data_IF_906247764826
#
_entry.id   IF_906247764826
#
_cell.length_a   1.000
_cell.length_b   1.000
_cell.length_c   1.000
_cell.angle_alpha   90.00
_cell.angle_beta   90.00
_cell.angle_gamma   90.00
#
_symmetry.space_group_name_H-M   'P 1'
#
loop_
_entity.id
_entity.type
_entity.pdbx_description
1 polymer ?
#
# COMPACT_ATOMS: atom_id res chain seq x y z
N UNK A 1 7.33 -5.93 32.58
CA UNK A 1 7.29 -6.71 30.91
C UNK A 1 5.84 -6.02 30.48
N UNK A 2 6.22 -4.90 29.50
CA UNK A 2 5.44 -4.03 28.78
C UNK A 2 4.97 -3.50 27.91
N UNK A 3 3.98 -4.02 27.07
CA UNK A 3 3.71 -3.46 25.92
C UNK A 3 4.24 -4.15 24.57
N UNK A 4 4.47 -5.55 23.98
CA UNK A 4 3.94 -5.29 22.57
C UNK A 4 2.67 -5.19 22.05
N UNK A 5 1.55 -4.48 22.45
CA UNK A 5 0.75 -4.10 22.40
C UNK A 5 0.35 -2.87 21.07
N UNK A 6 1.54 -2.07 21.16
CA UNK A 6 1.62 -0.99 19.61
C UNK A 6 1.61 -1.87 18.56
N UNK A 7 2.22 -2.98 17.92
CA UNK A 7 2.33 -3.61 16.47
C UNK A 7 1.39 -4.17 16.22
N UNK A 8 0.21 -4.40 16.47
CA UNK A 8 -0.72 -5.02 15.95
C UNK A 8 -1.96 -4.22 15.39
N UNK A 9 -2.20 -2.99 15.86
CA UNK A 9 -3.28 -2.37 15.63
C UNK A 9 -3.64 -1.67 14.53
N UNK A 10 -2.33 -1.48 13.18
CA UNK A 10 -2.44 -1.41 11.86
C UNK A 10 -3.17 -2.69 11.69
N UNK A 11 -2.42 -3.39 11.10
CA UNK A 11 -3.23 -5.01 10.93
C UNK A 11 -4.48 -4.96 11.00
N UNK A 12 -5.12 -4.98 12.47
CA UNK A 12 -6.37 -5.10 12.81
C UNK A 12 -7.20 -4.19 12.06
N UNK A 13 -7.03 -3.07 12.12
CA UNK A 13 -7.59 -1.77 11.83
C UNK A 13 -7.39 -2.35 10.18
N UNK A 14 -6.82 -2.23 9.42
CA UNK A 14 -6.97 -2.87 7.77
C UNK A 14 -7.89 -3.91 7.60
N UNK A 15 -7.48 -4.98 8.41
CA UNK A 15 -8.03 -6.49 8.37
C UNK A 15 -9.88 -5.92 8.69
N UNK A 16 -10.07 -5.06 9.97
CA UNK A 16 -11.82 -4.64 9.80
C UNK A 16 -12.30 -3.84 8.49
N UNK A 17 -11.52 -3.15 8.01
CA UNK A 17 -11.73 -2.39 6.93
C UNK A 17 -11.88 -3.33 5.41
N UNK A 18 -11.00 -4.68 5.45
CA UNK A 18 -11.17 -5.82 4.64
C UNK A 18 -12.34 -6.44 4.91
N UNK A 19 -12.94 -6.61 5.96
CA UNK A 19 -13.94 -7.65 6.38
C UNK A 19 -15.21 -6.81 6.15
N UNK A 20 -15.36 -5.35 6.13
CA UNK A 20 -16.33 -4.42 5.80
C UNK A 20 -16.41 -4.75 4.30
N UNK A 21 -15.51 -4.99 3.96
CA UNK A 21 -15.83 -4.80 2.08
C UNK A 21 -15.87 -6.01 1.58
N UNK A 22 -16.01 -7.25 2.49
CA UNK A 22 -16.04 -8.90 2.21
C UNK A 22 -17.52 -8.98 0.59
N UNK A 23 -18.46 -8.43 1.22
CA UNK A 23 -19.80 -8.41 0.04
C UNK A 23 -19.58 -7.41 -1.24
N UNK A 24 -18.84 -6.18 -1.10
CA UNK A 24 -18.81 -5.53 -2.25
C UNK A 24 -17.96 -5.88 -3.33
N UNK A 25 -18.76 -5.81 -4.61
CA UNK A 25 -18.11 -6.41 -5.88
C UNK A 25 -17.16 -5.24 -6.45
N UNK A 26 -16.37 -6.07 -6.97
CA UNK A 26 -15.32 -4.70 -7.88
C UNK A 26 -15.69 -3.37 -8.23
N UNK A 27 -16.57 -3.35 -9.02
CA UNK A 27 -17.77 -2.34 -10.06
C UNK A 27 -18.64 -1.94 -9.00
N UNK A 28 -18.86 -2.11 -7.84
CA UNK A 28 -19.89 -1.40 -6.68
C UNK A 28 -18.36 -1.29 -5.28
N UNK A 29 -17.31 -0.94 -5.83
CA UNK A 29 -16.57 -0.73 -4.49
C UNK A 29 -16.14 0.74 -4.70
N UNK A 30 -16.51 1.74 -4.04
CA UNK A 30 -16.27 3.09 -3.84
C UNK A 30 -15.22 3.14 -3.94
N UNK A 31 -14.45 4.50 -4.52
CA UNK A 31 -13.39 4.85 -4.92
C UNK A 31 -12.66 5.54 -3.42
N UNK A 32 -13.83 6.22 -3.01
CA UNK A 32 -13.59 6.91 -1.41
C UNK A 32 -13.25 5.39 -0.11
N UNK A 33 -13.74 4.15 -0.29
CA UNK A 33 -13.72 2.95 0.34
C UNK A 33 -11.96 2.38 0.55
N UNK A 34 -11.86 2.11 -1.28
CA UNK A 34 -10.56 1.67 -1.59
C UNK A 34 -9.57 2.68 -1.39
N UNK A 35 -9.86 4.21 -1.14
CA UNK A 35 -8.65 4.75 -0.61
C UNK A 35 -8.57 5.03 1.43
N UNK A 36 -9.54 4.87 1.52
CA UNK A 36 -9.55 4.59 3.19
C UNK A 36 -8.58 3.24 3.36
N UNK A 37 -8.94 1.84 2.78
CA UNK A 37 -8.37 1.16 2.70
C UNK A 37 -6.47 1.52 2.31
N UNK A 38 -6.44 1.89 1.25
CA UNK A 38 -5.20 2.15 0.97
C UNK A 38 -3.95 2.94 1.93
N UNK A 39 -4.63 3.82 2.94
CA UNK A 39 -4.19 4.56 3.61
C UNK A 39 -4.04 4.15 4.96
N UNK A 40 -4.64 2.86 5.31
CA UNK A 40 -4.62 1.50 6.20
C UNK A 40 -3.41 1.16 6.05
N UNK A 41 -3.21 0.70 4.77
CA UNK A 41 -2.33 -0.05 4.36
C UNK A 41 -0.93 0.20 3.93
N UNK A 42 -1.05 2.04 3.70
CA UNK A 42 0.58 3.17 4.28
C UNK A 42 0.95 2.94 5.66
N UNK A 43 -0.18 2.89 6.36
CA UNK A 43 -0.03 2.95 7.75
C UNK A 43 1.03 1.70 8.26
N UNK A 44 0.47 0.36 7.65
CA UNK A 44 0.52 -0.77 7.80
C UNK A 44 2.27 -0.93 7.14
N UNK A 45 2.60 -0.72 5.74
CA UNK A 45 4.04 -0.41 5.07
C UNK A 45 4.70 0.46 5.80
N UNK A 46 4.26 1.38 6.41
CA UNK A 46 4.93 2.47 7.40
C UNK A 46 5.99 1.66 8.62
N UNK A 47 4.73 0.89 9.40
CA UNK A 47 5.01 -0.41 10.27
C UNK A 47 6.39 -1.17 10.12
N UNK A 48 6.10 -1.85 8.95
CA UNK A 48 7.19 -2.88 8.40
C UNK A 48 8.27 -1.70 8.41
N UNK A 49 8.20 -0.50 7.81
CA UNK A 49 9.37 0.05 7.14
C UNK A 49 10.13 0.16 9.03
N UNK A 50 9.45 0.40 9.89
CA UNK A 50 9.93 0.55 11.11
C UNK A 50 10.85 -0.58 11.81
N UNK A 51 9.36 -1.75 11.59
CA UNK A 51 10.19 -2.89 12.39
C UNK A 51 11.35 -3.31 11.58
N UNK A 52 11.49 -3.28 10.11
CA UNK A 52 13.18 -4.19 9.22
C UNK A 52 14.28 -3.05 9.66
N UNK A 53 13.90 -2.06 10.65
CA UNK A 53 15.15 -0.80 10.48
C UNK A 53 15.55 -0.16 9.47
N UNK A 54 14.51 -0.15 8.59
CA UNK A 54 14.64 0.45 7.31
C UNK A 54 14.47 2.12 7.68
N UNK A 55 15.31 2.75 7.40
CA UNK A 55 14.95 4.62 7.56
C UNK A 55 14.52 4.70 6.48
N UNK A 56 13.35 5.61 6.66
CA UNK A 56 12.69 5.96 5.19
C UNK A 56 13.60 7.14 5.02
N UNK A 57 14.01 7.10 3.27
CA UNK A 57 15.21 7.94 2.65
C UNK A 57 14.34 9.66 3.29
N UNK A 58 14.94 9.93 4.06
CA UNK A 58 14.45 11.78 4.27
C UNK A 58 15.04 12.61 3.00
N UNK A 59 13.47 13.20 1.81
CA UNK A 59 13.91 13.79 1.15
C UNK A 59 15.07 15.23 0.73
N UNK A 60 15.75 14.98 -0.02
CA UNK A 60 16.60 16.34 -0.27
C UNK A 60 17.04 17.05 0.12
N UNK A 61 18.67 16.75 0.70
CA UNK A 61 19.24 17.84 0.86
C UNK A 61 20.41 18.01 -0.30
N UNK A 62 20.17 18.63 -0.99
CA UNK A 62 21.60 18.71 -1.69
C UNK A 62 23.18 19.64 -1.53
N UNK A 63 23.96 18.65 -1.86
CA UNK A 63 25.17 19.09 -2.04
C UNK A 63 26.44 18.30 -2.66
N UNK A 64 26.66 19.09 -3.85
CA UNK A 64 27.73 19.11 -4.53
C UNK A 64 29.07 19.01 -4.13
N UNK A 65 29.55 17.37 -4.14
CA UNK A 65 31.35 17.32 -4.75
C UNK A 65 32.02 16.02 -5.30
N UNK A 66 32.27 15.99 -6.77
CA UNK A 66 33.39 16.04 -7.25
C UNK A 66 33.57 14.26 -7.37
N UNK A 67 33.72 13.70 -8.61
CA UNK A 67 34.41 12.58 -8.80
C UNK A 67 35.75 12.04 -8.69
N UNK A 68 35.73 10.54 -8.22
CA UNK A 68 37.63 10.40 -8.46
C UNK A 68 37.63 9.02 -8.09
N UNK A 69 37.48 7.75 -8.77
CA UNK A 69 38.12 6.75 -9.13
C UNK A 69 38.03 5.32 -8.12
N UNK A 70 37.37 4.48 -8.54
CA UNK A 70 37.57 2.92 -8.68
C UNK A 70 38.50 2.45 -7.77
N UNK A 71 38.43 1.41 -6.59
CA UNK A 71 38.92 0.22 -6.99
C UNK A 71 37.48 -0.65 -5.98
N UNK A 72 37.72 -2.34 -6.80
CA UNK A 72 36.79 -3.42 -6.51
C UNK A 72 36.55 -3.84 -5.12
N UNK A 73 35.31 -4.42 -5.45
CA UNK A 73 34.10 -4.94 -4.21
C UNK A 73 32.77 -4.80 -4.58
N UNK A 74 31.83 -5.59 -4.78
CA UNK A 74 30.97 -5.46 -5.22
C UNK A 74 29.88 -5.57 -3.91
N UNK A 75 30.40 -4.76 -3.07
CA UNK A 75 29.99 -4.82 -1.59
C UNK A 75 28.30 -5.06 -2.15
N UNK A 76 27.52 -5.90 -1.97
CA UNK A 76 25.74 -5.81 -1.84
C UNK A 76 25.10 -4.54 -1.00
N UNK A 77 25.08 -3.22 -1.93
CA UNK A 77 24.90 -2.47 -1.05
C UNK A 77 23.78 -2.97 -0.40
N UNK A 78 23.78 -1.78 0.70
CA UNK A 78 22.75 -2.33 2.22
C UNK A 78 21.29 -1.71 1.81
N UNK A 79 20.78 -0.80 0.67
CA UNK A 79 19.77 -0.60 -0.13
C UNK A 79 19.03 -1.85 -0.83
N UNK A 80 19.97 -2.80 -0.97
CA UNK A 80 19.30 -3.93 -1.98
C UNK A 80 18.63 -5.39 -1.38
N UNK A 81 19.66 -5.03 0.11
CA UNK A 81 18.97 -6.04 1.24
C UNK A 81 17.79 -5.77 1.90
N UNK A 82 17.72 -4.30 1.54
CA UNK A 82 16.44 -3.61 2.87
C UNK A 82 15.12 -3.79 1.93
N UNK A 83 15.38 -3.48 0.45
CA UNK A 83 14.34 -3.48 -0.27
C UNK A 83 13.76 -4.91 -0.37
N UNK A 84 14.82 -5.92 -0.90
CA UNK A 84 14.45 -7.30 -0.33
C UNK A 84 13.56 -7.59 0.56
N UNK A 85 14.15 -7.29 2.27
CA UNK A 85 13.45 -7.18 3.56
C UNK A 85 12.05 -6.84 3.35
N UNK A 86 11.94 -5.69 3.01
CA UNK A 86 10.05 -5.16 2.87
C UNK A 86 9.45 -5.60 1.61
N UNK A 87 10.14 -6.88 0.63
CA UNK A 87 9.11 -7.54 -0.26
C UNK A 87 9.05 -8.33 0.27
N UNK A 88 9.79 -9.20 1.06
CA UNK A 88 9.58 -10.31 2.11
C UNK A 88 8.47 -10.10 3.13
N UNK A 89 8.40 -8.92 3.39
CA UNK A 89 7.55 -8.38 4.90
C UNK A 89 6.61 -8.25 4.17
N UNK A 90 6.09 -7.54 2.88
CA UNK A 90 4.89 -7.53 2.64
C UNK A 90 4.22 -8.74 1.88
N UNK A 91 4.92 -9.38 1.52
CA UNK A 91 4.43 -10.48 1.06
C UNK A 91 4.05 -11.50 2.43
N UNK A 92 4.71 -11.63 3.57
CA UNK A 92 4.80 -12.22 4.40
C UNK A 92 3.83 -11.90 5.40
N UNK A 93 3.11 -10.36 5.11
CA UNK A 93 1.90 -9.81 5.89
C UNK A 93 0.60 -10.53 4.93
N UNK A 94 0.46 -10.34 3.67
CA UNK A 94 -0.49 -10.51 2.97
C UNK A 94 -0.51 -12.28 2.63
N UNK A 95 0.59 -13.13 3.38
CA UNK A 95 0.60 -14.24 3.04
C UNK A 95 -0.50 -14.68 4.86
N UNK A 96 -0.70 -14.02 5.91
CA UNK A 96 -1.24 -14.10 6.70
C UNK A 96 -2.72 -13.63 6.61
N UNK A 97 -3.02 -12.94 5.37
CA UNK A 97 -4.33 -12.45 5.65
C UNK A 97 -5.17 -13.61 5.08
N UNK A 98 -6.64 -13.33 5.34
CA UNK A 98 -7.51 -14.74 4.76
C UNK A 98 -7.79 -14.93 3.56
N UNK A 99 -7.99 -15.92 3.15
CA UNK A 99 -8.70 -15.59 1.66
C UNK A 99 -9.32 -15.35 0.82
N UNK A 100 -10.45 -14.61 1.52
CA UNK A 100 -11.58 -13.85 1.51
C UNK A 100 -10.83 -12.09 1.95
N UNK A 101 -10.23 -11.63 2.39
CA UNK A 101 -9.41 -10.84 2.52
C UNK A 101 -8.46 -10.29 1.86
N UNK A 102 -7.47 -11.40 1.12
CA UNK A 102 -7.03 -11.10 -0.07
C UNK A 102 -7.52 -11.04 -1.23
N UNK A 103 -8.47 -11.50 -1.85
CA UNK A 103 -9.65 -10.92 -2.79
C UNK A 103 -10.19 -9.83 -2.58
N UNK A 104 -10.65 -9.42 -1.31
CA UNK A 104 -11.11 -7.91 -1.14
C UNK A 104 -10.29 -7.03 -1.27
N UNK A 105 -8.57 -7.10 -0.97
CA UNK A 105 -7.55 -6.19 -1.21
C UNK A 105 -7.20 -6.34 -2.16
N UNK A 106 -7.34 -7.63 -3.37
CA UNK A 106 -6.76 -7.44 -4.93
C UNK A 106 -7.84 -6.32 -5.92
N UNK A 107 -9.62 -6.85 -5.20
CA UNK A 107 -10.37 -5.68 -5.75
C UNK A 107 -10.09 -4.22 -5.03
N UNK A 108 -9.33 -3.81 -4.32
CA UNK A 108 -9.02 -2.26 -3.73
C UNK A 108 -7.87 -2.03 -4.65
N UNK A 109 -7.06 -2.59 -5.09
CA UNK A 109 -5.44 -2.35 -5.78
C UNK A 109 -5.92 -1.96 -6.95
N UNK A 110 -6.71 -2.87 -7.80
CA UNK A 110 -7.36 -2.61 -8.58
C UNK A 110 -8.17 -1.47 -9.20
N UNK A 111 -9.05 -1.19 -8.01
CA UNK A 111 -10.03 0.19 -8.21
C UNK A 111 -9.05 1.07 -8.07
N UNK A 112 -8.43 0.98 -7.00
CA UNK A 112 -6.98 2.37 -7.27
C UNK A 112 -6.00 2.46 -8.41
N UNK A 113 -5.71 0.88 -9.11
CA UNK A 113 -5.12 1.59 -10.43
C UNK A 113 -5.52 1.54 -11.31
N UNK A 114 -6.98 1.47 -11.60
CA UNK A 114 -7.60 2.12 -12.35
C UNK A 114 -8.30 3.55 -12.79
N UNK A 115 -8.15 3.84 -11.34
CA UNK A 115 -8.37 5.21 -11.40
C UNK A 115 -6.94 6.05 -11.10
N UNK A 116 -5.96 5.61 -11.27
CA UNK A 116 -4.82 6.09 -11.82
C UNK A 116 -4.74 6.35 -13.00
N UNK A 117 -5.09 5.34 -13.96
CA UNK A 117 -5.41 4.97 -15.44
C UNK A 117 -6.54 5.55 -16.08
N UNK A 118 -7.29 6.22 -15.53
CA UNK A 118 -8.52 7.29 -16.22
C UNK A 118 -8.11 8.45 -15.83
N UNK A 119 -6.89 8.69 -14.85
CA UNK A 119 -6.83 10.67 -15.09
C UNK A 119 -7.43 10.57 -14.01
N UNK A 120 -8.62 10.35 -13.72
CA UNK A 120 -9.69 10.52 -12.38
C UNK A 120 -8.80 10.89 -10.80
N UNK A 121 -8.28 11.72 -11.07
CA UNK A 121 -7.46 12.27 -9.67
C UNK A 121 -8.44 11.48 -8.06
N UNK A 122 -7.72 10.64 -7.50
CA UNK A 122 -8.11 10.29 -5.91
C UNK A 122 -8.51 11.30 -5.07
N UNK A 123 -9.62 11.35 -4.52
CA UNK A 123 -9.90 12.00 -3.39
C UNK A 123 -8.96 11.94 -1.89
N UNK A 124 -8.65 12.93 -1.20
CA UNK A 124 -7.86 12.64 -0.31
C UNK A 124 -9.14 12.43 1.11
N UNK A 125 -8.44 11.19 1.71
CA UNK A 125 -8.64 10.83 3.02
C UNK A 125 -8.55 12.22 4.01
N UNK A 126 -9.38 13.20 3.51
CA UNK A 126 -9.25 14.08 4.70
C UNK A 126 -10.03 13.70 6.05
N UNK A 127 -9.37 12.72 7.14
CA UNK A 127 -10.04 12.87 8.00
C UNK A 127 -10.65 14.20 8.64
N UNK A 128 -11.50 14.12 8.35
CA UNK A 128 -11.99 15.82 9.19
C UNK A 128 -13.60 15.41 9.42
N UNK A 129 -14.13 15.02 10.84
CA UNK A 129 -15.16 15.25 11.37
C UNK A 129 -15.74 17.24 10.64
N UNK A 130 -16.74 17.77 10.19
CA UNK A 130 -17.43 18.03 10.11
C UNK A 130 -17.46 18.91 8.84
N UNK A 131 -18.87 19.63 8.66
CA UNK A 131 -19.53 20.16 7.39
C UNK A 131 -19.30 20.05 6.31
N UNK A 132 -20.40 19.60 5.45
CA UNK A 132 -20.83 20.32 4.10
C UNK A 132 -20.41 21.57 3.56
N UNK A 133 -19.85 21.75 2.37
CA UNK A 133 -20.00 22.39 1.45
C UNK A 133 -19.97 22.44 -0.25
N UNK A 134 -20.65 22.67 -1.20
CA UNK A 134 -20.12 22.34 -2.21
C UNK A 134 -19.02 23.22 -2.88
N UNK A 135 -17.99 22.45 -3.28
CA UNK A 135 -16.96 23.02 -3.90
C UNK A 135 -16.34 21.72 -4.56
N UNK A 136 -16.32 21.90 -5.97
CA UNK A 136 -15.52 20.84 -7.17
C UNK A 136 -14.55 20.82 -6.56
N UNK A 137 -13.94 19.59 -5.07
CA UNK A 137 -12.82 18.94 -4.87
C UNK A 137 -12.26 18.99 -5.99
N UNK A 138 -11.07 19.42 -6.35
CA UNK A 138 -10.32 19.27 -7.31
C UNK A 138 -9.56 18.25 -6.89
N UNK A 139 -9.67 16.95 -7.17
CA UNK A 139 -8.99 15.77 -6.48
C UNK A 139 -7.65 15.99 -7.28
N UNK A 140 -6.66 15.61 -6.55
CA UNK A 140 -5.37 15.92 -6.42
C UNK A 140 -4.64 14.19 -6.66
N UNK A 141 -3.80 14.24 -8.12
CA UNK A 141 -3.11 13.03 -8.34
C UNK A 141 -2.30 12.48 -7.27
N UNK A 142 -2.43 10.80 -7.10
CA UNK A 142 -1.40 9.87 -6.32
C UNK A 142 -0.18 10.42 -6.69
N UNK A 143 0.86 10.86 -5.61
CA UNK A 143 2.10 10.83 -5.65
C UNK A 143 2.87 9.30 -6.29
N UNK A 144 3.95 10.09 -7.68
CA UNK A 144 4.27 8.85 -8.02
C UNK A 144 4.99 7.85 -6.99
N UNK A 145 5.63 8.09 -5.66
CA UNK A 145 5.45 7.21 -4.92
C UNK A 145 4.45 6.43 -4.21
N UNK A 146 3.29 6.91 -4.33
CA UNK A 146 2.04 6.07 -3.63
C UNK A 146 1.70 5.27 -5.17
N UNK A 147 1.95 5.96 -6.09
CA UNK A 147 1.76 4.60 -7.34
C UNK A 147 2.03 3.62 -7.14
N UNK A 148 4.05 3.68 -6.91
CA UNK A 148 4.95 2.67 -7.00
C UNK A 148 4.68 2.06 -5.72
N UNK A 149 4.18 2.37 -4.52
CA UNK A 149 3.71 1.45 -3.32
C UNK A 149 2.19 0.25 -4.11
N UNK A 150 1.37 1.13 -4.92
CA UNK A 150 0.40 0.31 -4.95
C UNK A 150 0.72 -0.79 -5.96
N UNK A 151 2.15 -0.73 -6.79
CA UNK A 151 2.39 -1.91 -7.70
C UNK A 151 2.72 -2.86 -6.70
N UNK A 152 3.37 -2.20 -5.64
CA UNK A 152 4.68 -3.30 -4.84
C UNK A 152 3.44 -4.07 -4.39
N UNK A 153 2.29 -3.67 -3.66
CA UNK A 153 1.65 -3.93 -2.81
C UNK A 153 0.69 -5.41 -3.48
N UNK A 154 0.63 -4.62 -4.90
CA UNK A 154 -0.17 -5.64 -5.69
C UNK A 154 0.89 -7.13 -6.23
N UNK A 155 2.14 -6.34 -6.44
CA UNK A 155 3.08 -7.75 -6.71
C UNK A 155 3.24 -8.33 -5.16
N UNK A 156 3.04 -7.81 -4.21
CA UNK A 156 3.37 -8.19 -2.88
C UNK A 156 2.31 -9.49 -2.54
N UNK A 157 0.67 -8.80 -3.08
CA UNK A 157 -0.28 -10.26 -2.74
C UNK A 157 -0.52 -10.65 -4.12
N UNK A 158 0.05 -10.84 -5.17
CA UNK A 158 0.17 -11.59 -6.13
C UNK A 158 0.92 -12.92 -5.92
N UNK A 159 1.99 -13.00 -5.45
CA UNK A 159 2.74 -13.03 -4.68
C UNK A 159 2.93 -14.49 -3.83
N UNK A 160 2.45 -14.08 -2.87
CA UNK A 160 1.04 -14.60 -1.82
C UNK A 160 -0.44 -15.24 -2.17
N UNK A 161 -1.26 -14.98 -2.91
CA UNK A 161 -2.38 -15.37 -3.19
C UNK A 161 -2.55 -16.15 -4.63
N UNK A 162 -1.27 -16.03 -5.67
CA UNK A 162 -1.75 -16.35 -6.90
C UNK A 162 -2.37 -15.76 -7.93
N UNK A 163 -2.64 -16.60 -9.01
CA UNK A 163 -3.71 -15.97 -9.72
C UNK A 163 -4.69 -16.03 -9.63
N UNK A 164 -5.19 -17.19 -8.79
CA UNK A 164 -6.19 -17.26 -8.37
C UNK A 164 -7.31 -16.15 -7.38
N UNK A 165 -7.01 -15.61 -7.03
CA UNK A 165 -7.28 -14.02 -6.21
C UNK A 165 -7.29 -13.17 -7.33
N UNK A 166 -6.14 -13.05 -8.35
CA UNK A 166 -6.93 -12.12 -9.43
C UNK A 166 -7.98 -12.52 -10.32
N UNK A 167 -8.22 -13.90 -10.10
CA UNK A 167 -9.04 -14.27 -10.87
C UNK A 167 -10.61 -14.33 -10.16
N UNK A 168 -10.91 -14.25 -9.32
CA UNK A 168 -11.75 -13.85 -8.08
C UNK A 168 -11.94 -12.53 -7.62
N UNK A 169 -11.21 -11.49 -7.83
CA UNK A 169 -11.31 -10.12 -7.17
C UNK A 169 -11.94 -9.28 -8.80
N UNK A 170 -11.52 -10.43 -9.74
CA UNK A 170 -11.97 -10.01 -11.43
C UNK A 170 -13.62 -10.48 -12.03
N UNK A 171 -14.01 -11.52 -11.43
CA UNK A 171 -15.25 -12.52 -11.15
C UNK A 171 -16.08 -11.60 -10.22
N UNK A 172 -15.49 -11.15 -9.08
CA UNK A 172 -16.60 -10.59 -8.35
C UNK A 172 -17.94 -10.86 -8.71
N UNK A 173 -18.94 -11.12 -9.55
CA UNK A 173 -20.19 -10.61 -9.30
C UNK A 173 -21.20 -10.22 -8.47
N UNK A 174 -21.60 -9.08 -8.36
CA UNK A 174 -23.21 -9.02 -7.60
C UNK A 174 -23.75 -9.42 -8.69
#
# INVERSE_FOLDING_TARGET
MESASASSAPKSSLCAELDALESTSLRHLSIDDALCVLDRLSEADAELHRCAGVVTPIADSGESAVPCRATGGAVPSAEASSVETLKQLRFTFAAQLTVTQQDVLMRVLYACMASCASGSALPRCEATCGASTGTHEAHEPLSPAAVRRLYEWHAALHAAAGDGAVVRALMSRS
#
